data_IF_243886023680
#
_entry.id   IF_243886023680
#
_cell.length_a   1.000
_cell.length_b   1.000
_cell.length_c   1.000
_cell.angle_alpha   90.00
_cell.angle_beta   90.00
_cell.angle_gamma   90.00
#
_symmetry.space_group_name_H-M   'P 1'
#
loop_
_entity.id
_entity.type
_entity.pdbx_description
1 polymer ?
#
# COMPACT_ATOMS: atom_id res chain seq x y z
N UNK A 1 2.78 -27.09 6.26
CA UNK A 1 2.11 -26.44 6.20
C UNK A 1 0.75 -26.89 5.75
N UNK A 2 -0.56 -26.65 6.44
CA UNK A 2 -1.84 -27.07 6.49
C UNK A 2 -2.24 -26.07 4.78
N UNK A 3 -2.98 -26.97 3.77
CA UNK A 3 -3.21 -26.38 2.69
C UNK A 3 -4.14 -26.18 2.56
N UNK A 4 -5.09 -25.72 3.68
CA UNK A 4 -6.28 -25.39 4.31
C UNK A 4 -5.94 -23.57 4.38
N UNK A 5 -4.96 -23.54 4.96
CA UNK A 5 -4.88 -21.76 5.95
C UNK A 5 -3.55 -21.34 4.43
N UNK A 6 -3.91 -21.52 3.28
CA UNK A 6 -2.41 -21.10 2.31
C UNK A 6 -3.30 -19.93 1.76
N UNK A 7 -2.57 -19.17 1.53
CA UNK A 7 -3.14 -18.01 0.55
C UNK A 7 -3.94 -18.45 -0.56
N UNK A 8 -4.98 -17.53 -0.95
CA UNK A 8 -5.51 -17.29 -2.43
C UNK A 8 -6.16 -15.90 -2.60
N UNK A 9 -5.67 -15.56 -3.93
CA UNK A 9 -6.37 -14.33 -4.38
C UNK A 9 -8.08 -14.34 -4.87
N UNK A 10 -8.60 -12.97 -4.47
CA UNK A 10 -9.43 -12.97 -4.29
C UNK A 10 -9.70 -11.48 -5.46
N UNK A 11 -10.34 -11.47 -6.59
CA UNK A 11 -10.64 -10.43 -7.74
C UNK A 11 -12.21 -10.06 -7.42
N UNK A 12 -12.19 -8.56 -7.70
CA UNK A 12 -13.72 -8.59 -7.82
C UNK A 12 -14.12 -8.52 -8.94
N UNK A 13 -15.30 -8.85 -9.52
CA UNK A 13 -16.16 -9.25 -10.95
C UNK A 13 -15.35 -7.72 -12.19
N UNK A 14 -14.79 -6.64 -11.71
CA UNK A 14 -13.86 -6.00 -12.63
C UNK A 14 -12.12 -6.84 -12.87
N UNK A 15 -11.77 -7.58 -11.98
CA UNK A 15 -10.65 -8.70 -12.20
C UNK A 15 -9.48 -7.44 -11.51
N UNK A 16 -10.19 -6.83 -10.79
CA UNK A 16 -9.47 -5.72 -9.51
C UNK A 16 -9.00 -6.72 -8.72
N UNK A 17 -7.94 -6.80 -7.97
CA UNK A 17 -7.38 -7.52 -6.62
C UNK A 17 -8.29 -6.50 -5.18
N UNK A 18 -8.89 -7.12 -4.87
CA UNK A 18 -9.15 -6.93 -3.74
C UNK A 18 -8.97 -7.14 -2.01
N UNK A 19 -8.58 -8.66 -2.18
CA UNK A 19 -8.15 -9.45 -0.47
C UNK A 19 -7.75 -10.73 -1.19
N UNK A 20 -6.61 -11.14 0.28
CA UNK A 20 -5.94 -12.23 0.27
C UNK A 20 -6.91 -13.04 1.36
N UNK A 21 -7.33 -14.05 0.72
CA UNK A 21 -8.07 -15.31 1.79
C UNK A 21 -7.63 -16.84 1.77
N UNK A 22 -7.43 -17.15 3.00
CA UNK A 22 -7.43 -18.47 2.97
C UNK A 22 -7.92 -19.66 2.18
N UNK A 23 -7.56 -20.73 1.77
CA UNK A 23 -8.12 -22.10 0.75
C UNK A 23 -9.41 -22.17 1.63
N UNK A 24 -9.41 -22.42 2.59
CA UNK A 24 -10.71 -22.70 3.28
C UNK A 24 -11.85 -21.65 2.99
N UNK A 25 -11.68 -20.60 3.45
CA UNK A 25 -12.45 -19.38 3.12
C UNK A 25 -12.83 -19.25 1.54
N UNK A 26 -11.92 -19.43 0.86
CA UNK A 26 -12.36 -19.70 -0.99
C UNK A 26 -13.25 -20.73 -1.31
N UNK A 27 -12.50 -21.93 -0.69
CA UNK A 27 -13.59 -22.88 -1.20
C UNK A 27 -14.96 -22.87 -0.40
N UNK A 28 -15.45 -22.26 0.77
CA UNK A 28 -16.65 -21.89 1.24
C UNK A 28 -17.46 -20.82 0.05
N UNK A 29 -16.46 -19.70 -0.82
CA UNK A 29 -17.12 -18.83 -1.37
C UNK A 29 -17.49 -19.62 -2.62
N UNK A 30 -16.54 -20.80 -3.22
CA UNK A 30 -17.03 -21.53 -4.16
C UNK A 30 -18.48 -22.53 -4.36
N UNK A 31 -18.02 -22.90 -3.10
CA UNK A 31 -19.55 -23.52 -2.74
C UNK A 31 -20.68 -22.64 -2.42
N UNK A 32 -20.68 -21.54 -1.95
CA UNK A 32 -22.10 -20.91 -1.30
C UNK A 32 -22.17 -20.01 -3.14
N UNK A 33 -21.80 -20.76 -4.57
CA UNK A 33 -21.57 -19.84 -5.48
C UNK A 33 -21.58 -18.20 -5.27
N UNK A 34 -20.40 -17.72 -4.19
CA UNK A 34 -20.66 -16.03 -4.40
C UNK A 34 -19.18 -15.99 -5.00
N UNK A 35 -18.36 -17.11 -5.60
CA UNK A 35 -17.03 -16.84 -6.75
C UNK A 35 -16.91 -17.93 -7.35
N UNK A 36 -16.29 -17.68 -8.64
CA UNK A 36 -15.88 -18.46 -9.57
C UNK A 36 -14.41 -18.91 -9.57
N UNK A 37 -13.91 -19.59 -9.64
CA UNK A 37 -12.92 -20.56 -9.96
C UNK A 37 -12.27 -20.14 -11.18
N UNK A 38 -10.99 -19.05 -10.71
CA UNK A 38 -9.70 -18.53 -11.95
C UNK A 38 -8.93 -19.44 -12.14
N UNK A 39 -8.24 -19.56 -10.93
CA UNK A 39 -6.76 -20.25 -11.44
C UNK A 39 -6.63 -21.37 -9.85
N UNK A 40 -7.11 -22.90 -10.33
CA UNK A 40 -6.61 -23.91 -9.36
C UNK A 40 -4.86 -24.04 -9.10
N UNK A 41 -4.64 -25.03 -8.41
CA UNK A 41 -3.05 -25.87 -8.38
C UNK A 41 -3.54 -26.96 -8.34
N UNK A 42 -2.94 -27.32 -9.76
CA UNK A 42 -3.04 -28.90 -10.62
C UNK A 42 -2.35 -30.03 -9.23
N UNK A 43 -2.68 -30.67 -9.38
CA UNK A 43 -2.28 -32.14 -8.50
C UNK A 43 -2.39 -32.12 -6.77
N UNK A 44 -2.69 -30.96 -6.81
CA UNK A 44 -3.17 -30.57 -5.08
C UNK A 44 -4.56 -30.61 -5.02
N UNK A 45 -4.87 -31.28 -4.54
CA UNK A 45 -6.75 -31.59 -3.92
C UNK A 45 -6.58 -31.60 -2.40
N UNK A 46 -7.85 -30.99 -2.03
CA UNK A 46 -8.65 -30.64 -0.76
C UNK A 46 -9.60 -32.08 -0.89
N UNK A 47 -9.74 -33.31 0.10
CA UNK A 47 -10.26 -33.35 0.66
C UNK A 47 -11.65 -33.77 1.40
N UNK A 48 -12.63 -34.44 1.19
CA UNK A 48 -13.58 -34.47 2.38
C UNK A 48 -13.82 -36.50 2.12
N UNK A 49 -14.26 -36.48 2.84
CA UNK A 49 -15.32 -38.40 2.89
C UNK A 49 -15.61 -38.37 1.46
N UNK A 50 -17.01 -37.45 1.55
CA UNK A 50 -17.66 -37.47 0.04
C UNK A 50 -17.45 -36.67 -0.87
N UNK A 51 -15.90 -36.13 -1.00
CA UNK A 51 -15.97 -34.88 -1.91
C UNK A 51 -14.33 -34.63 -1.82
N UNK A 52 -13.99 -34.34 -3.12
CA UNK A 52 -12.63 -34.01 -3.92
C UNK A 52 -12.63 -32.53 -4.82
N UNK A 53 -12.12 -31.49 -4.31
CA UNK A 53 -11.80 -30.53 -4.60
C UNK A 53 -10.46 -30.40 -5.19
N UNK A 54 -10.13 -29.51 -6.30
CA UNK A 54 -8.60 -28.87 -6.42
C UNK A 54 -8.62 -27.77 -5.81
N UNK A 55 -7.31 -27.13 -5.55
CA UNK A 55 -7.01 -26.05 -4.39
C UNK A 55 -7.22 -24.70 -5.24
N UNK A 56 -8.07 -23.71 -4.73
CA UNK A 56 -8.45 -22.56 -5.64
C UNK A 56 -6.48 -21.76 -5.09
N UNK A 57 -6.33 -20.97 -6.05
CA UNK A 57 -5.09 -20.18 -5.77
C UNK A 57 -5.67 -18.70 -6.13
N UNK A 58 -6.74 -18.55 -7.62
CA UNK A 58 -7.35 -17.27 -7.63
C UNK A 58 -8.92 -17.32 -7.52
N UNK A 59 -9.43 -16.62 -6.96
CA UNK A 59 -11.09 -16.53 -7.38
C UNK A 59 -11.75 -15.13 -7.22
N UNK A 60 -12.90 -15.25 -8.43
CA UNK A 60 -13.34 -13.87 -8.77
C UNK A 60 -15.04 -13.79 -7.88
N UNK A 61 -14.84 -13.15 -7.18
CA UNK A 61 -16.41 -12.49 -6.57
C UNK A 61 -17.41 -12.42 -7.93
N UNK A 62 -18.52 -13.30 -8.02
CA UNK A 62 -19.70 -13.13 -8.63
C UNK A 62 -20.47 -11.57 -8.71
N UNK A 63 -20.82 -10.77 -7.05
CA UNK A 63 -21.00 -9.64 -7.53
C UNK A 63 -19.88 -8.59 -7.00
N UNK A 64 -20.12 -7.62 -7.44
CA UNK A 64 -19.19 -6.10 -7.42
C UNK A 64 -19.10 -5.91 -5.63
N UNK A 65 -18.03 -5.94 -5.19
CA UNK A 65 -17.81 -5.49 -3.86
C UNK A 65 -16.83 -4.27 -4.04
N UNK A 66 -17.47 -2.93 -3.29
CA UNK A 66 -16.83 -1.97 -3.53
C UNK A 66 -15.56 -2.26 -2.82
N UNK A 67 -14.20 -1.96 -3.36
CA UNK A 67 -13.17 -1.57 -2.47
C UNK A 67 -13.20 -0.79 -1.29
N UNK A 68 -13.15 -1.08 -0.35
CA UNK A 68 -12.81 -0.41 0.62
C UNK A 68 -12.18 0.56 0.87
N UNK A 69 -12.15 2.25 0.56
CA UNK A 69 -11.02 3.24 0.43
C UNK A 69 -9.90 2.48 1.80
N UNK A 70 -8.73 2.22 1.43
CA UNK A 70 -7.85 1.94 2.65
C UNK A 70 -7.24 3.12 3.23
N UNK A 71 -7.62 3.16 4.92
CA UNK A 71 -6.59 4.29 5.43
C UNK A 71 -5.43 4.13 5.46
N UNK A 72 -4.07 4.62 4.44
CA UNK A 72 -3.19 4.52 4.83
C UNK A 72 -2.22 4.87 6.00
N UNK A 73 -1.93 3.96 6.66
CA UNK A 73 -1.13 4.29 8.04
C UNK A 73 0.07 5.36 7.71
N UNK A 74 0.57 6.25 8.99
CA UNK A 74 1.62 7.42 8.16
C UNK A 74 2.58 6.02 8.60
N UNK A 75 3.57 6.08 7.37
CA UNK A 75 4.51 5.48 7.72
C UNK A 75 5.64 6.10 7.23
N UNK A 76 6.82 5.63 6.89
CA UNK A 76 8.02 6.14 6.13
C UNK A 76 7.77 5.49 4.75
N UNK A 77 7.47 4.41 4.88
CA UNK A 77 7.03 3.47 3.54
C UNK A 77 5.83 4.17 2.54
N UNK A 78 4.87 4.93 3.14
CA UNK A 78 3.97 5.22 2.57
C UNK A 78 4.38 6.54 2.34
N UNK A 79 4.97 7.77 3.28
CA UNK A 79 5.63 8.83 2.96
C UNK A 79 6.40 8.69 1.57
N UNK A 80 7.38 7.94 1.37
CA UNK A 80 7.91 7.39 0.39
C UNK A 80 7.39 7.70 -0.52
N UNK A 81 6.26 6.00 -0.87
CA UNK A 81 5.31 5.75 -1.98
C UNK A 81 4.26 7.43 -2.56
N UNK A 82 4.08 8.27 -1.38
CA UNK A 82 2.99 9.10 -1.48
C UNK A 82 4.19 10.14 -2.35
N UNK A 83 5.08 10.55 -2.14
CA UNK A 83 6.45 11.59 -2.95
C UNK A 83 7.36 10.59 -4.28
N UNK A 84 6.84 9.20 -4.24
CA UNK A 84 7.52 8.53 -5.65
C UNK A 84 8.76 8.45 -5.55
N UNK A 85 9.06 8.56 -4.37
CA UNK A 85 10.89 8.13 -4.16
C UNK A 85 11.51 9.43 -4.76
N UNK A 86 11.12 10.58 -4.17
CA UNK A 86 11.41 11.90 -4.79
C UNK A 86 11.65 12.95 -3.57
N UNK A 87 12.85 13.63 -3.84
CA UNK A 87 12.73 14.27 -3.16
C UNK A 87 12.22 16.08 -2.97
N UNK A 88 10.82 15.79 -1.78
CA UNK A 88 10.68 16.90 -2.53
C UNK A 88 11.30 18.19 -2.45
N UNK A 89 12.41 18.69 -1.96
CA UNK A 89 13.25 19.76 -1.95
C UNK A 89 14.07 20.22 -3.33
N UNK A 90 14.93 19.07 -3.86
CA UNK A 90 15.87 18.95 -4.69
C UNK A 90 15.28 18.06 -6.15
N UNK A 91 14.06 17.72 -6.02
CA UNK A 91 13.10 17.00 -7.77
C UNK A 91 14.01 15.67 -7.65
N UNK A 92 15.09 15.05 -7.23
CA UNK A 92 15.53 14.37 -7.49
C UNK A 92 15.23 12.78 -6.88
N UNK A 93 14.43 11.92 -7.85
CA UNK A 93 14.26 10.46 -7.05
C UNK A 93 15.77 9.63 -7.22
N UNK A 94 15.38 9.09 -5.55
CA UNK A 94 16.68 8.19 -5.04
C UNK A 94 16.04 6.57 -4.97
N UNK A 95 16.89 5.64 -4.55
CA UNK A 95 16.53 4.75 -3.87
C UNK A 95 16.35 4.44 -2.58
N UNK A 96 15.05 4.31 -1.71
CA UNK A 96 14.81 4.49 -0.48
C UNK A 96 15.89 4.48 0.77
N UNK A 97 17.27 3.59 0.52
CA UNK A 97 18.47 3.96 1.32
C UNK A 97 18.85 5.30 1.47
N UNK A 98 18.41 6.17 0.29
CA UNK A 98 18.97 7.47 0.24
C UNK A 98 18.19 8.41 0.52
N UNK A 99 17.02 7.95 1.04
CA UNK A 99 15.91 8.79 1.34
C UNK A 99 15.61 8.75 2.71
N UNK A 100 15.60 9.98 3.29
CA UNK A 100 14.96 10.09 5.15
C UNK A 100 13.78 10.81 4.70
N UNK A 101 12.67 10.78 5.85
CA UNK A 101 11.49 11.74 6.45
C UNK A 101 12.44 12.59 6.69
N UNK A 102 11.70 13.90 6.07
CA UNK A 102 12.04 15.56 7.32
C UNK A 102 10.58 16.04 7.37
N UNK A 103 10.34 16.80 8.24
CA UNK A 103 9.38 17.42 9.04
C UNK A 103 9.37 19.08 8.37
N UNK A 104 8.46 19.44 7.22
CA UNK A 104 8.61 20.67 6.97
C UNK A 104 8.75 21.86 7.89
N UNK A 105 8.07 21.78 8.86
CA UNK A 105 8.35 22.55 9.98
C UNK A 105 8.66 21.44 10.69
N UNK A 106 10.13 22.17 11.49
CA UNK A 106 11.04 21.55 12.42
C UNK A 106 10.16 21.23 13.65
N UNK A 107 10.26 20.40 14.68
CA UNK A 107 9.70 20.51 16.05
C UNK A 107 9.86 21.37 16.93
N UNK A 108 11.56 21.79 16.68
CA UNK A 108 11.66 22.97 17.56
C UNK A 108 11.73 24.25 17.60
N UNK A 109 10.58 24.73 15.91
CA UNK A 109 9.86 25.77 15.69
C UNK A 109 8.74 25.61 15.65
N UNK A 110 8.07 24.38 15.95
CA UNK A 110 6.66 23.99 15.69
C UNK A 110 5.58 25.15 16.54
N UNK A 111 6.13 25.66 18.19
CA UNK A 111 5.38 26.32 18.93
C UNK A 111 5.38 28.13 18.26
N UNK A 112 6.29 28.44 17.35
CA UNK A 112 6.65 29.75 16.56
C UNK A 112 5.27 30.10 15.84
N UNK A 113 5.12 28.59 15.42
CA UNK A 113 4.08 28.84 13.85
C UNK A 113 2.41 28.73 13.85
N UNK A 114 1.49 29.70 14.25
CA UNK A 114 0.42 29.99 15.03
C UNK A 114 -0.09 28.97 14.22
N UNK A 115 -0.92 28.55 14.99
CA UNK A 115 -1.71 27.01 14.62
C UNK A 115 -2.69 27.08 13.54
N UNK A 116 -3.24 28.10 12.92
CA UNK A 116 -4.09 28.44 11.60
C UNK A 116 -3.02 28.60 10.51
N UNK A 117 -1.94 28.13 11.07
CA UNK A 117 -0.56 28.32 9.45
C UNK A 117 0.02 26.66 9.50
N UNK A 118 -0.35 25.66 10.65
CA UNK A 118 0.09 24.31 10.90
C UNK A 118 -0.72 23.58 11.09
N UNK A 119 -0.87 22.14 10.37
CA UNK A 119 -1.78 21.29 11.06
C UNK A 119 -1.08 20.77 12.23
N UNK A 120 -3.05 20.23 12.43
CA UNK A 120 -3.26 19.77 13.72
C UNK A 120 -2.28 19.25 14.57
N UNK A 121 -1.47 18.57 14.09
CA UNK A 121 -0.38 17.48 14.84
C UNK A 121 1.03 17.85 14.15
N UNK A 122 1.97 17.62 14.71
CA UNK A 122 3.32 17.24 14.36
C UNK A 122 3.63 16.44 13.53
N UNK A 123 3.17 15.17 13.63
CA UNK A 123 3.41 14.06 13.07
C UNK A 123 2.38 13.67 11.68
N UNK A 124 2.32 14.15 10.88
CA UNK A 124 1.06 14.24 9.94
C UNK A 124 1.53 14.31 8.61
N UNK A 125 0.53 13.70 7.54
CA UNK A 125 0.90 13.75 6.09
C UNK A 125 1.44 15.47 5.68
N UNK A 126 0.88 15.93 6.18
CA UNK A 126 0.86 17.53 5.69
C UNK A 126 2.35 17.96 6.32
N UNK A 127 2.89 17.60 7.14
CA UNK A 127 4.18 17.97 7.53
C UNK A 127 5.46 17.12 7.37
N UNK A 128 5.23 15.71 7.20
CA UNK A 128 6.33 14.64 6.56
C UNK A 128 6.39 14.71 5.17
N UNK A 129 7.40 15.09 4.80
CA UNK A 129 8.11 14.11 3.27
C UNK A 129 9.05 13.94 2.85
N UNK A 130 9.27 13.44 2.15
CA UNK A 130 10.56 12.59 1.37
C UNK A 130 11.39 13.29 0.86
N UNK A 131 12.65 13.04 1.73
CA UNK A 131 14.08 14.23 1.77
C UNK A 131 14.98 13.54 1.25
N UNK A 132 16.17 13.97 0.73
CA UNK A 132 17.49 12.83 0.45
C UNK A 132 18.16 13.64 1.18
N UNK A 133 19.41 12.89 1.71
CA UNK A 133 20.24 13.28 3.00
C UNK A 133 20.69 14.63 3.20
N UNK A 134 21.17 15.10 1.84
CA UNK A 134 21.90 16.31 1.64
C UNK A 134 21.12 17.60 1.73
N UNK A 135 19.60 17.36 1.41
CA UNK A 135 19.06 18.52 1.45
C UNK A 135 18.47 18.56 2.94
N UNK A 136 17.65 17.30 3.86
CA UNK A 136 17.30 17.74 4.75
C UNK A 136 18.30 17.98 5.98
N UNK A 137 19.89 17.52 5.79
CA UNK A 137 20.87 18.16 6.47
C UNK A 137 21.24 19.80 6.14
N UNK A 138 20.89 20.12 5.17
CA UNK A 138 21.16 21.62 4.53
C UNK A 138 19.23 22.34 5.15
N UNK A 139 18.59 22.05 5.22
CA UNK A 139 17.23 21.89 5.60
C UNK A 139 17.19 22.57 7.60
N UNK A 140 18.20 21.24 8.22
CA UNK A 140 17.90 21.42 9.41
C UNK A 140 16.44 22.22 9.89
N UNK A 141 17.00 22.76 11.09
CA UNK A 141 15.87 23.35 12.14
C UNK A 141 15.00 24.77 11.03
N UNK A 142 15.75 25.08 10.03
CA UNK A 142 15.28 25.66 8.95
C UNK A 142 13.90 26.24 8.69
N UNK A 143 13.25 27.13 8.51
CA UNK A 143 11.46 26.96 7.75
C UNK A 143 11.93 27.35 6.26
N UNK A 144 10.92 26.78 5.10
CA UNK A 144 11.65 26.89 3.94
C UNK A 144 11.44 28.39 3.43
N UNK A 145 10.45 29.22 4.21
CA UNK A 145 11.00 30.93 3.84
C UNK A 145 12.40 31.25 3.37
N UNK A 146 13.01 30.79 5.07
CA UNK A 146 14.37 30.93 5.20
C UNK A 146 15.58 30.78 4.25
N UNK A 147 15.26 29.46 3.75
CA UNK A 147 16.07 28.70 2.40
C UNK A 147 15.15 28.93 0.92
N UNK A 148 14.57 29.83 0.87
CA UNK A 148 13.48 30.24 -0.03
C UNK A 148 13.09 29.09 -0.61
N UNK A 149 12.38 27.45 -0.29
CA UNK A 149 12.02 26.48 -0.78
C UNK A 149 10.44 26.66 -1.18
N UNK A 150 10.39 25.93 -1.53
CA UNK A 150 8.91 25.85 -1.88
C UNK A 150 8.97 24.68 -1.78
N UNK A 151 7.48 23.88 -1.55
CA UNK A 151 6.86 22.46 -1.76
C UNK A 151 5.53 22.74 -2.18
N UNK A 152 5.25 21.48 -2.50
CA UNK A 152 3.45 21.40 -3.03
C UNK A 152 2.50 21.82 -1.91
N UNK A 153 1.57 22.14 -2.11
CA UNK A 153 0.50 22.47 -0.91
C UNK A 153 -0.44 21.75 -0.51
N UNK A 154 -0.57 20.31 -0.93
CA UNK A 154 -1.10 19.37 -0.98
C UNK A 154 -0.38 18.10 -0.82
N UNK A 155 0.03 18.40 0.37
CA UNK A 155 1.13 17.38 0.93
C UNK A 155 -0.03 15.82 1.56
N UNK A 156 -1.56 16.15 1.34
CA UNK A 156 -2.36 15.16 2.32
C UNK A 156 -2.39 14.13 1.68
N UNK A 157 -3.02 12.45 1.81
CA UNK A 157 -2.44 11.17 1.01
C UNK A 157 -2.84 11.32 -0.37
N UNK A 158 -2.51 11.61 -1.12
CA UNK A 158 -2.07 11.37 -3.02
C UNK A 158 -2.71 10.27 -3.04
N UNK A 159 -4.04 9.85 -2.93
CA UNK A 159 -5.36 8.76 -3.14
C UNK A 159 -4.16 7.87 -4.28
N UNK A 160 -3.90 8.97 -6.03
CA UNK A 160 -3.60 8.54 -7.08
C UNK A 160 -2.15 7.87 -6.81
N UNK A 161 -1.39 7.80 -5.98
CA UNK A 161 -0.24 6.94 -5.91
C UNK A 161 -0.36 5.94 -5.26
N UNK A 162 -1.00 5.70 -4.34
CA UNK A 162 -1.64 4.42 -3.08
C UNK A 162 -1.86 3.14 -4.07
N UNK A 163 -1.29 1.97 -4.33
CA UNK A 163 -1.88 1.23 -4.81
C UNK A 163 -3.17 0.56 -4.36
N UNK A 164 -4.53 0.68 -4.63
CA UNK A 164 -5.93 -0.32 -3.85
C UNK A 164 -5.63 -1.03 -2.87
N UNK A 165 -4.80 -2.31 -3.73
CA UNK A 165 -4.16 -3.26 -3.16
C UNK A 165 -2.57 -3.80 -3.59
N UNK A 166 -2.01 -3.94 -1.98
CA UNK A 166 -0.38 -4.43 -2.41
C UNK A 166 -0.46 -5.65 -1.74
N UNK A 167 0.50 -6.46 -2.25
CA UNK A 167 0.66 -7.87 -1.92
C UNK A 167 2.58 -7.76 -1.90
N UNK A 168 3.12 -9.00 -0.86
CA UNK A 168 4.48 -9.03 -1.23
C UNK A 168 4.80 -9.66 -2.04
N UNK A 169 6.06 -9.07 -3.22
CA UNK A 169 6.73 -10.29 -4.05
C UNK A 169 6.79 -11.22 -4.28
N UNK A 170 7.66 -11.88 -2.83
CA UNK A 170 7.74 -13.19 -2.92
C UNK A 170 6.22 -14.41 -2.81
N UNK A 171 4.83 -13.32 -2.15
CA UNK A 171 3.76 -14.22 -2.11
C UNK A 171 3.28 -14.32 -3.35
N UNK A 172 3.42 -13.02 -4.49
CA UNK A 172 3.15 -12.90 -5.88
C UNK A 172 3.94 -13.92 -6.79
N UNK A 173 5.61 -14.48 -6.30
CA UNK A 173 6.32 -15.19 -7.21
C UNK A 173 5.89 -16.84 -6.51
N UNK A 174 5.64 -16.92 -5.09
CA UNK A 174 5.06 -18.20 -4.97
C UNK A 174 3.75 -18.85 -5.28
N UNK A 175 3.06 -17.85 -5.63
CA UNK A 175 1.44 -18.71 -5.95
C UNK A 175 1.10 -18.26 -7.34
N UNK A 176 2.07 -17.43 -8.08
CA UNK A 176 1.84 -17.05 -9.54
C UNK A 176 0.83 -15.84 -9.81
N UNK A 177 1.19 -14.92 -8.93
CA UNK A 177 -0.02 -14.03 -9.24
C UNK A 177 0.46 -12.78 -9.96
N UNK A 178 1.50 -12.62 -10.59
CA UNK A 178 1.88 -11.65 -11.18
C UNK A 178 0.74 -10.87 -12.28
N UNK A 179 0.30 -11.24 -13.21
CA UNK A 179 -0.60 -11.42 -14.22
C UNK A 179 -1.47 -10.70 -13.57
N UNK A 180 -2.21 -10.74 -12.06
CA UNK A 180 -3.36 -10.21 -11.62
C UNK A 180 -3.31 -8.78 -10.49
N UNK A 181 -1.83 -8.97 -9.92
CA UNK A 181 -1.33 -7.50 -9.42
C UNK A 181 -0.99 -6.31 -10.45
N UNK A 182 -1.58 -6.09 -11.25
CA UNK A 182 -0.82 -5.05 -11.81
C UNK A 182 -0.30 -4.23 -10.96
N UNK A 183 0.86 -3.21 -11.36
CA UNK A 183 1.84 -2.53 -10.64
C UNK A 183 1.32 -0.95 -10.21
#
# INVERSE_FOLDING_TARGET
MDVLTQPVLVLNATYVPVAIRTVKDAVILLILRKAELIRDEKGLFIRSEKLKFTTPRIILLTDYYKVPKRKHKLSRENIFLRDDHECVYCKRKLPSSKLTLDHVIPKSRWEEIPREKKPKDYHTWENLVTACRDCNSKKGNKLLQELKWEVPENRSTNKRRFPQFSVSTQLVEKFGWADYIRS
#
